data_IF_407542784439
#
_entry.id   IF_407542784439
#
_cell.length_a   1.000
_cell.length_b   1.000
_cell.length_c   1.000
_cell.angle_alpha   90.00
_cell.angle_beta   90.00
_cell.angle_gamma   90.00
#
_symmetry.space_group_name_H-M   'P 1'
#
loop_
_entity.id
_entity.type
_entity.pdbx_description
1 polymer ?
#
# COMPACT_ATOMS: atom_id res chain seq x y z
N UNK A 1 -5.88 -26.48 -50.13
CA UNK A 1 -7.33 -26.08 -50.82
C UNK A 1 -8.32 -25.44 -50.02
N UNK A 2 -8.42 -24.37 -49.83
CA UNK A 2 -9.93 -24.09 -48.77
C UNK A 2 -11.61 -24.52 -48.64
N UNK A 3 -11.81 -24.83 -47.92
CA UNK A 3 -13.12 -25.75 -48.35
C UNK A 3 -13.99 -24.85 -48.92
N UNK A 4 -14.86 -25.64 -49.79
CA UNK A 4 -15.51 -25.09 -50.60
C UNK A 4 -17.08 -24.39 -50.11
N UNK A 5 -17.52 -24.94 -48.82
CA UNK A 5 -18.56 -24.61 -48.14
C UNK A 5 -18.09 -23.11 -47.08
N UNK A 6 -16.79 -22.61 -46.67
CA UNK A 6 -16.18 -21.51 -46.31
C UNK A 6 -16.04 -20.74 -47.48
N UNK A 7 -15.85 -21.16 -48.69
CA UNK A 7 -15.61 -20.20 -49.87
C UNK A 7 -17.33 -19.13 -50.38
N UNK A 8 -18.57 -20.17 -50.24
CA UNK A 8 -19.55 -19.85 -50.59
C UNK A 8 -20.36 -18.78 -49.23
N UNK A 9 -19.66 -19.16 -48.08
CA UNK A 9 -20.16 -18.42 -47.16
C UNK A 9 -19.30 -17.16 -46.98
N UNK A 10 -18.15 -17.29 -47.15
CA UNK A 10 -17.89 -15.51 -47.23
C UNK A 10 -18.42 -14.47 -48.65
N UNK A 11 -18.59 -15.46 -49.56
CA UNK A 11 -19.02 -14.70 -50.67
C UNK A 11 -20.55 -14.13 -50.63
N UNK A 12 -22.02 -15.03 -49.62
CA UNK A 12 -22.88 -14.94 -49.35
C UNK A 12 -23.08 -13.40 -48.21
N UNK A 13 -23.71 -12.61 -49.24
CA UNK A 13 -24.43 -11.30 -48.16
C UNK A 13 -24.86 -11.57 -46.92
N UNK A 14 -25.29 -13.12 -46.72
CA UNK A 14 -25.90 -13.35 -45.42
C UNK A 14 -25.08 -13.17 -43.85
N UNK A 15 -24.60 -12.04 -43.74
CA UNK A 15 -24.02 -11.80 -42.40
C UNK A 15 -23.04 -12.32 -42.11
N UNK A 16 -21.55 -12.19 -42.42
CA UNK A 16 -20.45 -12.31 -41.57
C UNK A 16 -20.10 -11.85 -40.52
N UNK A 17 -21.13 -11.51 -39.23
CA UNK A 17 -20.76 -11.19 -38.10
C UNK A 17 -19.93 -11.99 -37.24
N UNK A 18 -19.06 -11.32 -36.39
CA UNK A 18 -18.20 -12.56 -35.81
C UNK A 18 -18.88 -13.33 -34.65
N UNK A 19 -18.89 -14.48 -33.89
CA UNK A 19 -19.25 -15.32 -33.55
C UNK A 19 -19.32 -14.50 -32.17
N UNK A 20 -20.41 -14.80 -31.27
CA UNK A 20 -20.38 -14.03 -29.55
C UNK A 20 -18.87 -14.50 -28.90
N UNK A 21 -18.26 -15.66 -28.73
CA UNK A 21 -16.99 -15.72 -28.40
C UNK A 21 -16.15 -15.20 -29.37
N UNK A 22 -15.69 -14.96 -30.21
CA UNK A 22 -14.99 -14.07 -31.02
C UNK A 22 -15.17 -12.52 -31.02
N UNK A 23 -16.64 -11.89 -30.80
CA UNK A 23 -16.41 -10.99 -29.75
C UNK A 23 -15.88 -10.88 -28.53
N UNK A 24 -16.16 -11.86 -27.69
CA UNK A 24 -15.42 -11.43 -26.14
C UNK A 24 -14.01 -11.10 -26.04
N UNK A 25 -13.82 -12.45 -27.14
CA UNK A 25 -12.19 -12.20 -27.55
C UNK A 25 -11.73 -10.77 -28.01
N UNK A 26 -12.30 -10.25 -29.00
CA UNK A 26 -12.14 -8.86 -29.51
C UNK A 26 -12.21 -8.09 -28.34
N UNK A 27 -13.06 -8.39 -27.62
CA UNK A 27 -13.80 -7.23 -26.26
C UNK A 27 -12.36 -7.62 -25.37
N UNK A 28 -12.12 -8.42 -24.27
CA UNK A 28 -10.85 -8.62 -23.98
C UNK A 28 -9.69 -8.05 -24.53
N UNK A 29 -9.08 -8.29 -26.10
CA UNK A 29 -8.05 -7.50 -26.05
C UNK A 29 -8.22 -5.72 -26.52
N UNK A 30 -9.36 -5.12 -26.03
CA UNK A 30 -10.04 -4.11 -26.20
C UNK A 30 -9.64 -3.69 -24.55
N UNK A 31 -9.58 -4.61 -24.00
CA UNK A 31 -9.74 -4.04 -22.21
C UNK A 31 -8.50 -3.88 -22.34
N UNK A 32 -7.74 -2.68 -21.95
CA UNK A 32 -5.85 -2.00 -21.83
C UNK A 32 -5.96 -2.16 -20.04
N UNK A 33 -4.96 -2.40 -19.12
CA UNK A 33 -4.43 -2.43 -18.01
C UNK A 33 -4.68 -0.53 -17.70
N UNK A 34 -5.17 -0.42 -16.34
CA UNK A 34 -5.61 0.89 -16.41
C UNK A 34 -4.14 1.41 -15.52
N UNK A 35 -4.00 2.50 -15.85
CA UNK A 35 -2.47 3.57 -15.70
C UNK A 35 -2.56 3.11 -14.34
N UNK A 36 -1.13 2.66 -13.47
CA UNK A 36 -0.83 2.54 -11.90
C UNK A 36 -1.43 4.00 -11.74
N UNK A 37 -2.05 4.21 -10.39
CA UNK A 37 -2.26 5.58 -9.98
C UNK A 37 -1.34 5.59 -8.43
N UNK A 38 -0.36 6.51 -8.35
CA UNK A 38 0.41 6.09 -7.00
C UNK A 38 1.58 7.69 -7.64
N UNK A 39 2.95 7.48 -6.10
CA UNK A 39 3.44 8.39 -7.00
C UNK A 39 4.40 8.47 -8.22
N UNK A 40 4.96 9.45 -8.51
CA UNK A 40 5.20 9.71 -9.81
C UNK A 40 6.71 8.68 -9.87
N UNK A 41 7.52 8.43 -8.24
CA UNK A 41 8.34 7.11 -8.87
C UNK A 41 8.24 5.92 -8.94
N UNK A 42 7.24 5.47 -8.47
CA UNK A 42 6.08 4.12 -8.78
C UNK A 42 5.75 4.51 -10.20
N UNK A 43 5.15 5.29 -10.76
CA UNK A 43 4.98 4.82 -12.49
C UNK A 43 6.09 5.08 -13.26
N UNK A 44 7.44 6.13 -13.13
CA UNK A 44 8.71 5.78 -13.58
C UNK A 44 9.01 4.20 -13.59
N UNK A 45 8.94 3.83 -12.66
CA UNK A 45 9.76 2.33 -12.06
C UNK A 45 8.78 1.48 -12.89
N UNK A 46 7.64 1.41 -13.04
CA UNK A 46 6.56 0.76 -13.42
C UNK A 46 6.37 0.16 -14.94
N UNK A 47 7.19 -1.35 -15.14
CA UNK A 47 6.65 -1.59 -16.54
C UNK A 47 5.36 -2.50 -16.84
N UNK A 48 4.61 -1.83 -17.61
CA UNK A 48 3.66 -2.25 -18.48
C UNK A 48 3.60 -3.62 -19.42
N UNK A 49 4.70 -4.35 -19.51
CA UNK A 49 4.85 -5.56 -20.11
C UNK A 49 5.24 -6.78 -18.69
N UNK A 50 5.71 -6.18 -17.80
CA UNK A 50 5.73 -7.41 -16.57
C UNK A 50 4.30 -7.30 -16.16
N UNK A 51 4.30 -8.64 -15.32
CA UNK A 51 2.73 -8.75 -14.23
C UNK A 51 3.03 -7.73 -13.16
N UNK A 52 2.06 -7.57 -12.36
CA UNK A 52 1.84 -6.60 -11.31
C UNK A 52 2.75 -7.47 -10.37
N UNK A 53 2.63 -8.41 -10.39
CA UNK A 53 3.97 -9.31 -9.37
C UNK A 53 5.05 -9.15 -9.26
N UNK A 54 5.73 -9.37 -10.51
CA UNK A 54 7.05 -9.02 -11.06
C UNK A 54 7.32 -7.62 -11.30
N UNK A 55 6.59 -6.79 -11.10
CA UNK A 55 6.84 -5.58 -11.12
C UNK A 55 7.15 -5.24 -9.18
N UNK A 56 6.28 -5.72 -8.33
CA UNK A 56 6.53 -5.25 -7.13
C UNK A 56 7.68 -6.11 -6.51
N UNK A 57 7.87 -7.43 -6.89
CA UNK A 57 9.02 -7.93 -6.91
C UNK A 57 10.45 -7.56 -7.26
N UNK A 58 10.48 -6.67 -8.79
CA UNK A 58 11.59 -5.87 -9.10
C UNK A 58 12.12 -4.70 -8.57
N UNK A 59 10.82 -4.21 -7.95
CA UNK A 59 11.53 -2.54 -7.33
C UNK A 59 11.41 -2.81 -5.76
N UNK A 60 11.42 -4.24 -5.27
CA UNK A 60 11.85 -4.72 -4.30
C UNK A 60 10.57 -4.04 -2.36
N UNK A 61 9.16 -3.80 -3.14
CA UNK A 61 7.67 -3.58 -2.17
C UNK A 61 7.41 -4.63 -1.97
N UNK A 62 7.49 -6.59 -2.28
CA UNK A 62 7.34 -7.31 -1.79
C UNK A 62 7.63 -7.87 -0.08
N UNK A 63 6.97 -7.87 0.76
CA UNK A 63 7.18 -8.20 1.82
C UNK A 63 8.00 -9.67 2.47
N UNK A 64 7.00 -10.63 1.83
CA UNK A 64 7.95 -12.12 1.32
C UNK A 64 7.31 -12.23 -0.66
N UNK A 65 8.24 -12.92 -0.62
CA UNK A 65 8.04 -13.87 -2.05
C UNK A 65 7.26 -15.08 -1.65
N UNK A 66 5.44 -15.08 -2.17
CA UNK A 66 4.89 -15.91 -2.08
C UNK A 66 5.53 -16.80 -2.94
N UNK A 67 5.44 -18.15 -2.45
CA UNK A 67 6.49 -19.44 -2.71
C UNK A 67 4.94 -20.10 -3.59
N UNK A 68 4.95 -19.79 -4.94
CA UNK A 68 3.78 -20.52 -5.48
C UNK A 68 3.39 -21.46 -5.45
N UNK A 69 2.28 -22.31 -4.32
CA UNK A 69 2.08 -23.68 -4.29
C UNK A 69 1.70 -24.45 -5.59
N UNK A 70 1.69 -24.18 -6.79
CA UNK A 70 2.04 -24.53 -8.03
C UNK A 70 2.62 -24.19 -9.45
N UNK A 71 3.76 -24.47 -9.53
CA UNK A 71 4.03 -24.42 -11.00
C UNK A 71 4.42 -23.82 -11.35
N UNK A 72 4.63 -21.94 -11.37
CA UNK A 72 4.68 -21.75 -12.82
C UNK A 72 6.58 -21.22 -13.01
N UNK A 73 7.13 -21.77 -13.44
CA UNK A 73 8.40 -21.50 -14.24
C UNK A 73 8.65 -20.37 -14.96
N UNK A 74 9.56 -19.09 -14.78
CA UNK A 74 9.94 -18.57 -15.80
C UNK A 74 11.13 -19.24 -16.38
N UNK A 75 11.08 -19.91 -17.58
CA UNK A 75 12.66 -20.42 -18.11
C UNK A 75 13.58 -19.44 -18.21
N UNK A 76 14.77 -19.39 -17.30
CA UNK A 76 15.83 -18.45 -17.37
C UNK A 76 16.83 -19.41 -18.51
N UNK A 77 17.69 -18.57 -18.94
CA UNK A 77 18.77 -18.99 -20.55
C UNK A 77 19.98 -20.21 -19.67
N UNK A 78 19.82 -21.30 -20.83
CA UNK A 78 21.08 -22.61 -20.19
C UNK A 78 21.92 -22.50 -20.44
N UNK A 79 23.09 -22.69 -19.26
CA UNK A 79 24.35 -22.40 -18.82
C UNK A 79 24.94 -24.70 -19.11
N UNK A 80 26.28 -24.47 -19.65
CA UNK A 80 26.16 -26.05 -20.48
C UNK A 80 26.56 -26.86 -18.92
N UNK A 81 26.72 -28.34 -19.85
CA UNK A 81 26.02 -29.81 -19.00
C UNK A 81 27.80 -30.06 -18.53
N UNK A 82 28.07 -30.23 -17.13
CA UNK A 82 28.69 -30.69 -16.36
C UNK A 82 28.40 -31.02 -14.92
N UNK A 83 27.64 -30.64 -14.05
CA UNK A 83 27.60 -31.05 -12.84
C UNK A 83 26.04 -31.85 -12.61
N UNK A 84 26.26 -32.58 -12.41
CA UNK A 84 24.87 -33.52 -11.46
C UNK A 84 25.31 -33.72 -10.22
N UNK A 85 24.36 -32.48 -9.29
CA UNK A 85 24.06 -32.90 -8.02
C UNK A 85 23.16 -33.92 -7.30
N UNK A 86 23.99 -34.94 -6.36
CA UNK A 86 23.19 -36.34 -5.68
C UNK A 86 22.17 -35.53 -4.94
N UNK A 87 21.37 -36.52 -4.39
CA UNK A 87 19.96 -36.15 -3.88
C UNK A 87 20.08 -35.61 -2.42
N UNK A 88 19.81 -34.53 -1.96
CA UNK A 88 19.35 -34.46 -0.31
C UNK A 88 19.97 -32.94 0.15
N UNK A 89 18.73 -32.10 0.30
CA UNK A 89 18.51 -30.47 0.89
C UNK A 89 19.11 -29.65 -0.16
N UNK A 90 18.13 -28.61 -0.22
CA UNK A 90 18.02 -27.63 -1.38
C UNK A 90 19.16 -26.40 -1.05
N UNK A 91 20.04 -26.30 -2.08
CA UNK A 91 21.16 -25.59 -1.50
C UNK A 91 21.17 -23.85 -2.56
N UNK A 92 21.35 -22.92 -1.09
CA UNK A 92 20.85 -21.26 -1.39
C UNK A 92 22.21 -21.15 -2.26
N UNK A 93 22.42 -20.58 -3.15
CA UNK A 93 23.44 -20.14 -3.80
C UNK A 93 23.05 -18.38 -3.97
N UNK A 94 24.58 -17.92 -3.87
CA UNK A 94 24.28 -16.61 -3.61
C UNK A 94 25.91 -15.90 -4.66
N UNK A 95 25.34 -14.71 -4.68
CA UNK A 95 25.91 -14.36 -5.41
C UNK A 95 27.13 -13.31 -4.85
N UNK A 96 28.46 -12.79 -4.77
CA UNK A 96 29.11 -11.85 -3.88
C UNK A 96 28.96 -11.15 -3.25
N UNK A 97 27.44 -10.23 -4.16
CA UNK A 97 26.46 -9.34 -3.22
C UNK A 97 25.69 -9.67 -2.68
N UNK A 98 25.20 -10.53 -2.32
CA UNK A 98 24.27 -11.50 -1.43
C UNK A 98 23.32 -11.95 -2.33
N UNK A 99 22.85 -11.92 -3.35
CA UNK A 99 21.73 -11.77 -4.04
C UNK A 99 21.56 -13.35 -4.46
N UNK A 100 20.25 -14.09 -3.98
CA UNK A 100 19.73 -15.30 -4.48
C UNK A 100 19.97 -15.32 -6.40
N UNK A 101 20.68 -16.38 -6.59
CA UNK A 101 20.43 -16.59 -8.42
C UNK A 101 19.70 -17.80 -8.96
N UNK A 102 19.46 -18.76 -7.72
CA UNK A 102 18.83 -20.01 -7.99
C UNK A 102 18.56 -20.83 -6.89
N UNK A 103 17.14 -21.43 -6.58
CA UNK A 103 16.65 -22.04 -5.17
C UNK A 103 16.72 -23.77 -6.02
N UNK A 104 17.08 -24.49 -5.74
CA UNK A 104 16.75 -25.93 -6.55
C UNK A 104 16.11 -26.80 -5.54
N UNK A 105 15.26 -27.01 -5.18
CA UNK A 105 13.97 -27.80 -4.92
C UNK A 105 13.90 -29.20 -5.75
N UNK A 106 14.13 -30.55 -5.14
CA UNK A 106 13.13 -31.98 -5.44
C UNK A 106 12.32 -32.56 -4.42
N UNK A 107 11.25 -32.53 -5.02
CA UNK A 107 10.29 -32.54 -4.13
C UNK A 107 9.54 -34.29 -4.47
N UNK A 108 9.63 -35.06 -3.00
CA UNK A 108 8.44 -35.91 -3.18
C UNK A 108 8.48 -36.19 -1.45
N UNK A 109 6.84 -36.32 -1.42
CA UNK A 109 5.48 -36.73 -0.24
C UNK A 109 6.13 -37.74 0.67
N UNK A 110 6.16 -37.47 1.77
CA UNK A 110 4.62 -38.30 2.11
C UNK A 110 5.07 -38.24 4.07
N UNK A 111 3.18 -37.69 4.57
CA UNK A 111 2.88 -38.24 5.74
C UNK A 111 3.52 -37.78 7.11
N UNK A 112 2.47 -37.29 7.89
CA UNK A 112 1.72 -37.35 8.88
C UNK A 112 2.11 -37.23 10.06
N UNK A 113 1.20 -36.76 11.36
CA UNK A 113 1.45 -36.55 12.42
C UNK A 113 2.18 -35.34 13.84
N UNK A 114 1.19 -34.98 14.27
CA UNK A 114 1.45 -34.25 15.90
C UNK A 114 1.33 -32.61 15.63
N UNK A 115 -0.17 -32.69 17.01
CA UNK A 115 -0.34 -31.25 17.72
C UNK A 115 0.48 -31.04 18.80
N UNK A 116 0.62 -29.52 18.55
CA UNK A 116 1.27 -29.06 19.92
C UNK A 116 0.75 -27.28 20.17
N UNK A 117 -0.17 -27.04 21.18
CA UNK A 117 -0.66 -26.22 21.68
C UNK A 117 -0.76 -24.53 21.10
N UNK A 118 -2.24 -24.12 21.83
CA UNK A 118 -1.94 -22.42 21.07
C UNK A 118 -1.25 -21.67 22.45
N UNK A 119 -0.40 -20.72 21.68
CA UNK A 119 0.20 -20.08 22.85
C UNK A 119 -0.65 -18.77 23.18
N UNK A 120 -0.54 -17.78 24.41
CA UNK A 120 -1.33 -17.45 24.46
C UNK A 120 -0.61 -16.09 23.98
N UNK A 121 -1.88 -15.05 24.02
CA UNK A 121 -1.89 -13.71 23.53
C UNK A 121 -1.11 -12.59 24.05
N UNK A 122 0.43 -12.60 24.38
CA UNK A 122 0.77 -11.32 25.57
C UNK A 122 1.61 -10.67 24.21
N UNK A 123 1.24 -9.65 24.38
CA UNK A 123 0.98 -8.18 23.43
C UNK A 123 2.67 -7.41 24.25
N UNK A 124 3.72 -7.95 23.18
CA UNK A 124 4.53 -7.36 22.83
C UNK A 124 4.77 -7.28 21.34
N UNK A 125 4.42 -6.32 20.78
CA UNK A 125 4.16 -6.33 19.20
C UNK A 125 5.76 -5.48 19.61
N UNK A 126 6.50 -6.31 18.90
CA UNK A 126 8.39 -6.42 18.56
C UNK A 126 7.62 -5.28 17.66
N UNK A 127 8.59 -4.46 17.87
CA UNK A 127 8.92 -3.02 16.85
C UNK A 127 9.10 -3.60 15.31
N UNK A 128 8.62 -3.89 14.02
CA UNK A 128 9.34 -4.17 13.00
C UNK A 128 10.59 -3.79 13.00
N UNK A 129 11.79 -4.43 12.65
CA UNK A 129 12.93 -3.85 12.32
C UNK A 129 12.56 -3.16 11.28
N UNK A 130 13.24 -1.92 11.31
CA UNK A 130 13.43 -0.92 10.72
C UNK A 130 14.29 -1.85 9.16
N UNK A 131 13.18 -2.53 7.66
CA UNK A 131 13.99 -3.21 6.36
C UNK A 131 14.92 -2.28 6.21
N UNK A 132 16.26 -2.02 5.64
CA UNK A 132 16.97 -1.55 4.81
C UNK A 132 16.62 -1.41 3.70
N UNK A 133 16.66 0.27 2.81
CA UNK A 133 15.93 -0.17 1.83
C UNK A 133 16.46 -0.93 0.17
N UNK A 134 15.91 -1.80 0.05
CA UNK A 134 16.52 -2.82 -1.07
C UNK A 134 16.71 -1.68 -2.60
N UNK A 135 16.10 -0.85 -2.58
CA UNK A 135 16.29 -0.53 -3.80
C UNK A 135 16.03 1.07 -4.12
N UNK A 136 16.79 1.56 -4.61
CA UNK A 136 16.62 3.65 -5.12
C UNK A 136 15.29 4.04 -5.08
N UNK A 137 14.06 2.77 -5.53
CA UNK A 137 12.61 3.86 -5.91
C UNK A 137 12.26 3.87 -4.18
N UNK A 138 12.32 2.30 -3.23
CA UNK A 138 11.89 2.49 -1.83
C UNK A 138 12.44 3.53 -1.39
N UNK A 139 13.99 3.82 -1.38
CA UNK A 139 14.47 4.84 -0.45
C UNK A 139 14.01 6.69 -0.95
N UNK A 140 13.92 6.45 -2.23
CA UNK A 140 12.81 7.75 -2.78
C UNK A 140 11.40 7.46 -2.21
N UNK A 141 10.72 6.50 -2.15
CA UNK A 141 9.18 6.44 -1.21
C UNK A 141 9.57 6.81 0.37
N UNK A 142 10.54 6.31 0.68
CA UNK A 142 10.74 6.80 2.22
C UNK A 142 10.90 8.03 2.36
N UNK A 143 11.89 8.33 1.69
CA UNK A 143 12.22 9.71 2.22
C UNK A 143 10.51 11.27 1.73
N UNK A 144 9.58 10.25 0.62
CA UNK A 144 8.61 11.23 0.94
C UNK A 144 7.60 10.95 1.39
N UNK A 145 7.42 10.10 2.39
CA UNK A 145 6.80 9.24 3.25
C UNK A 145 7.33 9.76 4.91
N UNK A 146 8.51 10.38 5.00
CA UNK A 146 9.40 10.92 5.93
C UNK A 146 9.20 12.48 6.22
N UNK A 147 8.44 13.06 5.20
CA UNK A 147 8.24 14.25 4.37
C UNK A 147 6.66 14.41 4.82
N UNK A 148 5.78 13.97 5.63
CA UNK A 148 4.46 13.77 5.72
C UNK A 148 4.29 15.05 7.07
N UNK A 149 3.96 16.16 7.15
CA UNK A 149 3.96 16.73 8.46
C UNK A 149 2.39 16.61 8.78
N UNK A 150 2.02 16.45 9.95
CA UNK A 150 0.88 16.62 10.48
C UNK A 150 -0.29 17.53 10.18
N UNK A 151 -1.17 17.89 9.77
CA UNK A 151 -2.09 18.96 9.47
C UNK A 151 -2.81 19.79 10.58
N UNK A 152 -2.02 20.77 10.74
CA UNK A 152 -2.90 21.74 11.81
C UNK A 152 -3.89 22.02 11.79
N UNK A 153 -4.70 21.79 12.69
CA UNK A 153 -6.26 21.72 12.74
C UNK A 153 -6.38 23.47 13.41
N UNK A 154 -7.02 24.33 12.51
CA UNK A 154 -7.16 25.75 13.23
C UNK A 154 -9.14 25.23 14.00
N UNK A 155 -9.06 26.42 15.02
CA UNK A 155 -10.42 26.87 15.21
C UNK A 155 -11.22 27.60 14.22
N UNK A 156 -12.47 27.79 14.05
CA UNK A 156 -13.49 28.87 12.76
C UNK A 156 -13.36 30.10 13.84
N UNK A 157 -13.29 31.09 13.35
CA UNK A 157 -13.31 32.79 13.38
C UNK A 157 -14.39 32.92 14.95
N UNK A 158 -15.41 32.77 14.75
CA UNK A 158 -16.47 33.11 15.37
C UNK A 158 -16.02 31.78 16.99
N UNK A 159 -14.69 30.99 17.09
CA UNK A 159 -14.70 30.32 17.92
C UNK A 159 -13.76 31.13 18.73
N UNK A 160 -12.76 31.53 17.56
CA UNK A 160 -11.94 32.58 18.46
C UNK A 160 -12.37 33.49 18.71
N UNK A 161 -13.17 34.55 18.44
CA UNK A 161 -13.87 35.75 19.10
C UNK A 161 -14.55 35.22 19.86
N UNK A 162 -15.22 34.41 20.72
CA UNK A 162 -15.69 33.23 21.75
C UNK A 162 -14.75 33.32 23.00
N UNK A 163 -13.61 32.50 22.35
CA UNK A 163 -12.60 32.55 23.25
C UNK A 163 -11.92 33.25 23.76
N UNK A 164 -11.58 34.68 23.09
CA UNK A 164 -11.10 35.61 23.30
C UNK A 164 -11.83 36.42 24.08
N UNK A 165 -13.03 36.27 23.96
CA UNK A 165 -14.10 37.42 24.56
C UNK A 165 -14.35 36.57 26.15
N UNK A 166 -13.87 35.24 26.39
CA UNK A 166 -13.42 34.03 27.99
C UNK A 166 -12.58 34.29 28.17
N UNK A 167 -11.46 34.46 27.65
CA UNK A 167 -9.72 34.61 28.04
C UNK A 167 -9.79 35.84 28.47
N UNK A 168 -9.98 36.67 27.73
CA UNK A 168 -9.90 38.29 28.42
C UNK A 168 -11.05 38.73 29.83
N UNK A 169 -12.05 37.77 29.97
CA UNK A 169 -12.69 37.95 31.07
C UNK A 169 -12.25 37.22 32.74
N UNK A 170 -11.84 35.91 32.28
CA UNK A 170 -10.82 34.84 33.30
C UNK A 170 -10.02 34.95 33.20
N UNK A 171 -8.75 35.20 32.15
CA UNK A 171 -7.80 35.22 32.00
C UNK A 171 -7.17 33.77 31.65
N UNK A 172 -6.50 32.65 32.73
CA UNK A 172 -5.77 30.95 32.60
C UNK A 172 -7.08 30.11 33.17
N UNK A 173 -8.00 30.98 33.91
CA UNK A 173 -8.60 30.07 35.20
C UNK A 173 -9.88 28.91 34.23
N UNK A 174 -9.48 28.45 33.52
CA UNK A 174 -11.03 27.24 32.71
C UNK A 174 -11.62 27.24 33.62
N UNK A 175 -11.91 26.62 34.95
CA UNK A 175 -12.98 26.79 35.68
C UNK A 175 -13.83 27.43 35.94
N UNK A 176 -13.59 28.68 36.32
CA UNK A 176 -14.22 29.97 36.27
C UNK A 176 -14.84 30.37 34.54
N UNK A 177 -13.93 30.20 33.44
CA UNK A 177 -14.56 30.57 32.25
C UNK A 177 -15.65 29.20 32.01
N UNK A 178 -15.89 28.07 32.77
CA UNK A 178 -16.96 26.66 32.69
C UNK A 178 -18.16 27.65 33.56
N UNK A 179 -17.98 28.56 34.65
CA UNK A 179 -19.01 28.98 35.40
C UNK A 179 -19.14 29.64 34.94
N UNK A 180 -19.16 30.52 34.26
CA UNK A 180 -19.63 32.02 33.30
C UNK A 180 -21.21 31.91 32.58
N UNK A 181 -21.75 31.70 33.46
CA UNK A 181 -23.40 31.74 32.74
C UNK A 181 -23.70 32.99 31.35
N UNK A 182 -22.89 33.63 31.46
CA UNK A 182 -23.08 34.57 30.30
C UNK A 182 -22.36 34.59 29.50
N UNK A 183 -21.07 34.37 29.30
CA UNK A 183 -20.17 34.34 28.27
C UNK A 183 -20.20 32.53 27.89
N UNK A 184 -20.12 31.83 28.46
CA UNK A 184 -20.07 30.45 28.31
C UNK A 184 -21.70 29.84 27.67
N UNK A 185 -22.46 30.31 27.23
CA UNK A 185 -23.72 30.32 26.18
C UNK A 185 -24.14 28.83 26.61
N UNK A 186 -23.00 27.90 25.89
CA UNK A 186 -22.80 26.86 25.27
C UNK A 186 -22.65 25.61 26.56
N UNK A 187 -22.67 26.37 28.01
CA UNK A 187 -22.10 25.14 28.93
C UNK A 187 -20.90 24.29 28.70
N UNK A 188 -19.93 24.70 27.96
CA UNK A 188 -18.76 24.20 27.79
C UNK A 188 -18.06 23.60 28.90
N UNK A 189 -17.70 22.27 28.92
CA UNK A 189 -16.75 22.11 29.88
C UNK A 189 -15.37 22.34 29.95
N UNK A 190 -14.78 22.68 31.54
CA UNK A 190 -13.33 23.28 31.41
C UNK A 190 -12.33 22.78 30.56
N UNK A 191 -12.77 21.17 30.26
CA UNK A 191 -11.83 20.48 29.57
C UNK A 191 -11.97 20.67 28.38
N UNK A 192 -13.07 21.05 27.81
CA UNK A 192 -13.41 21.70 26.33
C UNK A 192 -13.04 22.69 26.03
N UNK A 193 -13.48 23.68 26.76
CA UNK A 193 -12.60 24.84 26.82
C UNK A 193 -11.07 24.84 26.53
N UNK A 194 -10.37 24.25 27.21
CA UNK A 194 -9.05 24.03 26.97
C UNK A 194 -8.46 23.39 26.38
N UNK A 195 -8.87 22.54 25.50
CA UNK A 195 -9.18 22.01 24.14
C UNK A 195 -9.13 23.08 22.98
N UNK A 196 -10.02 23.35 23.09
CA UNK A 196 -10.65 24.58 22.22
C UNK A 196 -9.37 25.38 21.72
N UNK A 197 -9.28 26.45 23.05
CA UNK A 197 -8.17 26.87 23.15
C UNK A 197 -6.50 26.89 22.95
N UNK A 198 -6.05 25.41 23.37
CA UNK A 198 -5.18 24.85 22.73
C UNK A 198 -5.28 24.92 21.02
N UNK A 199 -6.41 24.30 20.35
CA UNK A 199 -6.29 24.48 19.02
C UNK A 199 -6.64 25.73 18.28
N UNK A 200 -7.01 26.59 19.37
CA UNK A 200 -7.09 27.93 18.69
C UNK A 200 -5.08 29.04 18.87
N UNK A 201 -4.37 28.02 19.25
CA UNK A 201 -2.65 28.37 19.26
C UNK A 201 -2.63 29.36 20.47
N UNK A 202 -3.36 29.22 21.75
CA UNK A 202 -3.02 29.05 22.86
C UNK A 202 -3.32 30.31 23.68
N UNK A 203 -3.24 30.59 24.67
CA UNK A 203 -4.51 31.84 25.60
C UNK A 203 -3.22 33.82 25.25
N UNK A 204 -2.00 33.21 24.82
CA UNK A 204 -1.67 34.69 24.75
C UNK A 204 -2.05 35.15 22.72
N UNK A 205 -2.05 34.30 22.27
CA UNK A 205 -3.20 34.88 20.57
C UNK A 205 -4.06 34.74 20.98
N UNK A 206 -5.16 34.15 21.97
CA UNK A 206 -6.37 34.16 22.07
C UNK A 206 -6.34 35.93 22.92
N UNK A 207 -5.53 36.18 23.99
CA UNK A 207 -5.44 37.97 24.66
C UNK A 207 -5.24 38.27 23.53
N UNK A 208 -4.04 38.58 22.56
CA UNK A 208 -3.57 39.62 21.44
C UNK A 208 -4.75 39.59 20.01
N UNK A 209 -5.99 38.54 20.16
CA UNK A 209 -6.51 39.16 19.57
C UNK A 209 -7.48 40.28 20.10
N UNK A 210 -7.53 41.49 19.15
CA UNK A 210 -8.78 42.40 19.39
C UNK A 210 -10.06 42.31 18.16
N UNK A 211 -11.08 41.86 19.47
CA UNK A 211 -12.35 41.61 18.76
C UNK A 211 -13.21 42.86 18.36
#
# INVERSE_FOLDING_TARGET
>A
MANPRQRSKAKSHKSTKPSLAQKKRMHAKLKKAPPLRGPETLQKAWDKKKTVFQNYAALGLLPSIPIPSSGSRVQLPLLPPGAAPTIGFGRIVRDDDGNVIDIIIDGEEDEDEGHGQPQPLNEEEEEPEKIVAKTQVVRDLEALAATSAPVVRHTSSQEHVWLAELVRAHGDDYTDMARDRKRNVWQKTPGEIRRMVKKAGGVDVLRRMEV
#
